data_IF_060839621561
#
_entry.id   IF_060839621561
#
_cell.length_a   1.000
_cell.length_b   1.000
_cell.length_c   1.000
_cell.angle_alpha   90.00
_cell.angle_beta   90.00
_cell.angle_gamma   90.00
#
_symmetry.space_group_name_H-M   'P 1'
#
loop_
_entity.id
_entity.type
_entity.pdbx_description
1 polymer ?
#
# COMPACT_ATOMS: atom_id res chain seq x y z
N UNK A 1 25.87 12.89 24.94
CA UNK A 1 25.43 14.12 25.19
C UNK A 1 26.71 14.34 24.60
N UNK A 2 27.45 15.00 23.67
CA UNK A 2 28.57 14.91 23.13
C UNK A 2 29.09 16.66 23.31
N UNK A 3 28.14 17.61 24.45
CA UNK A 3 29.38 18.98 24.56
C UNK A 3 29.08 19.29 25.80
N UNK A 4 30.16 19.84 26.72
CA UNK A 4 29.91 20.35 27.65
C UNK A 4 29.22 21.78 28.43
N UNK A 5 28.42 22.26 29.18
CA UNK A 5 27.68 23.32 29.18
C UNK A 5 28.39 24.48 30.33
N UNK A 6 28.92 25.87 30.19
CA UNK A 6 29.61 26.29 31.02
C UNK A 6 28.73 26.81 32.15
N UNK A 7 29.51 26.82 33.70
CA UNK A 7 28.66 27.41 34.39
C UNK A 7 28.19 28.50 34.99
N UNK A 8 26.97 28.71 35.26
CA UNK A 8 26.18 30.07 35.27
C UNK A 8 24.54 29.91 34.56
N UNK A 9 24.61 28.88 33.64
CA UNK A 9 23.95 29.17 32.27
C UNK A 9 22.19 28.17 33.34
N UNK A 10 21.17 29.10 33.84
CA UNK A 10 20.09 28.63 34.45
C UNK A 10 18.91 28.97 33.82
N UNK A 11 18.67 28.97 32.39
CA UNK A 11 17.29 29.21 31.12
C UNK A 11 17.63 27.40 30.53
N UNK A 12 16.52 26.66 31.09
CA UNK A 12 15.87 25.39 30.66
C UNK A 12 16.46 24.19 30.75
N UNK A 13 16.55 24.04 32.36
CA UNK A 13 17.15 23.07 32.82
C UNK A 13 16.34 21.48 32.46
N UNK A 14 15.54 21.75 32.06
CA UNK A 14 14.73 20.63 31.94
C UNK A 14 14.52 19.81 30.37
N UNK A 15 15.05 20.97 29.26
CA UNK A 15 15.15 20.62 27.60
C UNK A 15 13.68 19.68 27.56
N UNK A 16 12.27 20.48 28.09
CA UNK A 16 10.98 19.97 27.82
C UNK A 16 10.31 20.19 26.57
N UNK A 17 11.26 21.18 25.92
CA UNK A 17 10.74 21.69 24.30
C UNK A 17 11.67 20.84 23.25
N UNK A 18 11.44 19.34 23.46
CA UNK A 18 11.97 18.78 22.85
C UNK A 18 11.07 18.29 21.44
N UNK A 19 11.54 18.53 20.41
CA UNK A 19 10.93 18.05 18.76
C UNK A 19 10.84 16.47 19.13
N UNK A 20 11.06 15.80 19.90
CA UNK A 20 11.20 14.37 19.67
C UNK A 20 9.22 14.02 20.69
N UNK A 21 8.96 14.65 21.75
CA UNK A 21 7.58 14.52 21.85
C UNK A 21 6.34 14.86 20.56
N UNK A 22 6.65 15.29 20.07
CA UNK A 22 5.43 15.63 18.65
C UNK A 22 5.99 14.69 17.50
N UNK A 23 6.96 14.21 17.15
CA UNK A 23 7.60 13.23 16.46
C UNK A 23 6.96 11.87 17.00
N UNK A 24 7.01 11.56 17.65
CA UNK A 24 6.82 10.38 18.45
C UNK A 24 4.69 10.53 18.41
N UNK A 25 4.40 11.20 18.93
CA UNK A 25 2.90 11.70 18.52
C UNK A 25 2.27 11.13 17.04
N UNK A 26 2.89 11.76 16.54
CA UNK A 26 2.81 11.85 14.77
C UNK A 26 3.10 10.23 14.53
N UNK A 27 4.13 9.71 14.95
CA UNK A 27 4.81 8.17 14.56
C UNK A 27 3.50 7.34 15.00
N UNK A 28 2.85 7.71 16.18
CA UNK A 28 1.66 6.67 16.78
C UNK A 28 0.45 6.86 16.00
N UNK A 29 0.31 7.98 15.98
CA UNK A 29 -1.05 8.17 14.99
C UNK A 29 -0.65 7.92 13.57
N UNK A 30 0.44 7.94 12.89
CA UNK A 30 0.66 7.68 11.42
C UNK A 30 0.07 6.01 11.88
N UNK A 31 0.97 5.27 12.53
CA UNK A 31 1.41 3.60 12.45
C UNK A 31 0.34 2.92 12.61
N UNK A 32 -1.08 3.46 13.59
CA UNK A 32 -2.59 2.96 14.12
C UNK A 32 -3.28 2.92 13.02
N UNK A 33 -2.85 3.76 11.73
CA UNK A 33 -3.58 4.00 10.96
C UNK A 33 -3.51 3.90 8.95
N UNK A 34 -2.22 2.86 8.82
CA UNK A 34 -1.76 3.35 7.52
C UNK A 34 -2.15 1.56 7.22
N UNK A 35 -2.78 1.67 6.07
CA UNK A 35 -3.44 0.48 5.25
C UNK A 35 -2.20 -0.65 5.15
N UNK A 36 -1.04 0.24 4.35
CA UNK A 36 0.20 0.00 3.63
C UNK A 36 1.25 -1.00 4.67
N UNK A 37 1.17 -0.37 6.26
CA UNK A 37 2.38 -0.99 7.38
C UNK A 37 1.63 -2.11 7.41
N UNK A 38 0.18 -2.52 7.16
CA UNK A 38 -0.60 -3.78 7.97
C UNK A 38 0.11 -4.95 6.32
N UNK A 39 -0.02 -4.49 5.34
CA UNK A 39 0.29 -5.50 4.16
C UNK A 39 1.34 -5.21 3.54
N UNK A 40 2.64 -4.43 3.84
CA UNK A 40 4.26 -4.89 3.26
C UNK A 40 4.75 -5.31 4.58
N UNK A 41 6.13 -5.87 4.20
CA UNK A 41 7.00 -6.32 4.72
C UNK A 41 7.95 -4.79 5.54
N UNK A 42 8.18 -4.55 6.66
CA UNK A 42 8.67 -3.64 6.96
C UNK A 42 10.28 -3.53 8.11
N UNK A 43 10.86 -5.02 7.61
CA UNK A 43 11.96 -5.71 8.65
C UNK A 43 13.48 -4.54 7.72
N UNK A 44 13.37 -3.61 6.51
CA UNK A 44 14.36 -3.34 6.42
C UNK A 44 14.20 -1.77 6.45
N UNK A 45 12.98 -0.91 7.26
CA UNK A 45 13.23 -0.05 8.11
C UNK A 45 14.32 0.64 8.84
N UNK A 46 15.44 -0.40 9.26
CA UNK A 46 15.86 -0.12 10.29
C UNK A 46 17.86 0.02 9.58
N UNK A 47 17.70 -0.24 8.24
CA UNK A 47 18.81 -0.11 7.39
C UNK A 47 19.04 0.74 7.02
N UNK A 48 17.79 2.13 6.58
CA UNK A 48 18.02 3.40 5.49
C UNK A 48 18.23 4.55 6.42
N UNK A 49 19.00 5.29 5.82
CA UNK A 49 19.46 6.50 6.84
C UNK A 49 18.58 7.68 5.99
N UNK A 50 19.13 7.50 4.85
CA UNK A 50 19.38 9.32 4.02
C UNK A 50 18.79 8.61 2.65
N UNK A 51 17.96 9.60 2.36
CA UNK A 51 17.36 10.24 0.68
C UNK A 51 18.84 9.39 0.14
N UNK A 52 18.16 8.69 -1.22
CA UNK A 52 18.94 7.76 -2.33
C UNK A 52 19.96 6.76 -1.40
N UNK A 53 19.75 6.28 -0.40
CA UNK A 53 19.93 4.73 0.10
C UNK A 53 19.42 3.81 -0.32
N UNK A 54 20.76 2.80 -0.70
CA UNK A 54 19.74 1.70 -1.33
C UNK A 54 19.78 0.40 -0.49
N UNK A 55 19.15 -0.49 -0.50
CA UNK A 55 19.52 -1.73 0.63
C UNK A 55 19.12 -2.47 -1.18
N UNK A 56 20.38 -3.68 -0.83
CA UNK A 56 20.52 -4.53 -1.98
C UNK A 56 20.06 -5.91 -1.04
N UNK A 57 18.93 -6.24 -1.59
CA UNK A 57 18.53 -7.63 -0.83
C UNK A 57 18.91 -9.07 -2.01
N UNK A 58 19.16 -9.57 -1.64
CA UNK A 58 19.44 -11.12 -1.81
C UNK A 58 18.28 -11.89 -1.89
N UNK A 59 18.43 -12.68 -3.61
CA UNK A 59 17.32 -13.39 -3.47
C UNK A 59 17.54 -14.72 -3.01
N UNK A 60 16.21 -15.64 -2.39
CA UNK A 60 16.79 -17.12 -2.33
C UNK A 60 17.58 -17.75 -3.21
N UNK A 61 18.50 -18.88 -3.54
CA UNK A 61 19.05 -19.13 -4.86
C UNK A 61 17.80 -20.10 -4.96
N UNK A 62 17.27 -20.77 -6.21
CA UNK A 62 16.60 -22.01 -6.31
C UNK A 62 17.07 -23.27 -6.39
N UNK A 63 16.74 -24.40 -6.02
CA UNK A 63 17.40 -25.80 -6.20
C UNK A 63 16.34 -26.63 -6.68
N UNK A 64 16.43 -26.89 -7.96
CA UNK A 64 15.87 -28.09 -8.61
C UNK A 64 15.72 -29.69 -7.48
N UNK A 65 15.14 -29.99 -7.19
CA UNK A 65 14.63 -31.71 -6.54
C UNK A 65 14.36 -32.65 -8.18
N UNK A 66 15.60 -33.25 -7.91
CA UNK A 66 15.81 -34.53 -9.17
C UNK A 66 15.43 -35.76 -8.33
N UNK A 67 15.03 -36.57 -9.50
CA UNK A 67 14.46 -37.77 -8.77
C UNK A 67 15.63 -38.90 -8.93
N UNK A 68 15.82 -39.61 -7.78
CA UNK A 68 17.45 -40.67 -7.61
C UNK A 68 16.99 -41.87 -8.59
N UNK A 69 17.23 -42.13 -9.47
CA UNK A 69 17.45 -43.64 -9.75
C UNK A 69 18.61 -44.78 -9.53
N UNK A 70 18.11 -45.92 -9.35
CA UNK A 70 19.18 -46.46 -8.89
C UNK A 70 20.22 -46.95 -10.39
N UNK A 71 21.49 -46.08 -9.49
CA UNK A 71 22.56 -46.26 -10.33
C UNK A 71 22.92 -45.10 -11.47
N UNK A 72 22.16 -43.74 -10.95
CA UNK A 72 22.72 -42.69 -11.65
C UNK A 72 23.56 -41.83 -10.94
N UNK A 73 24.81 -41.18 -11.64
CA UNK A 73 25.45 -40.18 -10.93
C UNK A 73 24.70 -38.84 -10.61
N UNK A 74 24.56 -38.36 -9.22
CA UNK A 74 24.36 -37.12 -8.81
C UNK A 74 25.14 -35.57 -9.64
N UNK A 75 24.90 -34.95 -9.37
CA UNK A 75 25.61 -33.85 -10.16
C UNK A 75 25.39 -32.34 -9.43
N UNK A 76 26.47 -32.15 -8.29
CA UNK A 76 25.80 -30.86 -7.93
C UNK A 76 25.30 -29.82 -8.26
N UNK A 77 24.18 -29.03 -8.42
CA UNK A 77 24.02 -27.86 -9.01
C UNK A 77 24.70 -26.97 -8.51
N UNK A 78 25.33 -26.14 -9.45
CA UNK A 78 25.83 -24.54 -9.51
C UNK A 78 24.74 -23.82 -8.67
N UNK A 79 24.61 -22.82 -7.24
CA UNK A 79 23.71 -22.19 -6.89
C UNK A 79 24.06 -20.71 -7.59
N UNK A 80 23.54 -20.18 -8.51
CA UNK A 80 23.24 -18.60 -9.04
C UNK A 80 22.62 -17.67 -7.94
N UNK A 81 23.31 -17.25 -7.59
CA UNK A 81 23.26 -15.11 -7.35
C UNK A 81 22.48 -14.36 -7.94
N UNK A 82 21.25 -13.59 -7.29
CA UNK A 82 20.54 -12.88 -8.40
C UNK A 82 20.00 -11.75 -6.92
N UNK A 83 20.32 -10.75 -7.23
CA UNK A 83 20.14 -9.17 -6.55
C UNK A 83 18.97 -8.47 -6.94
N UNK A 84 18.46 -7.38 -5.99
CA UNK A 84 17.92 -6.16 -6.76
C UNK A 84 18.09 -5.44 -5.42
N UNK A 85 17.68 -4.27 -5.66
CA UNK A 85 17.67 -2.69 -4.70
C UNK A 85 16.62 -2.21 -4.43
N UNK A 86 16.62 -1.74 -3.48
CA UNK A 86 15.09 -1.18 -2.19
C UNK A 86 15.84 0.24 -2.34
N UNK A 87 15.41 1.27 -3.09
CA UNK A 87 15.77 2.53 -3.23
C UNK A 87 15.03 3.37 -2.17
N UNK A 88 15.50 4.74 -1.88
CA UNK A 88 14.80 5.67 -0.72
C UNK A 88 14.62 6.21 -2.06
N UNK A 89 13.80 6.92 -2.71
CA UNK A 89 13.50 7.60 -3.85
C UNK A 89 11.93 8.86 -3.68
N UNK A 90 10.91 8.64 -2.29
CA UNK A 90 10.19 9.31 -2.70
C UNK A 90 10.03 10.23 -0.99
N UNK A 91 9.89 11.26 -1.54
CA UNK A 91 10.16 12.37 0.01
C UNK A 91 8.58 13.22 -0.41
N UNK A 92 8.11 13.12 1.14
CA UNK A 92 7.10 14.22 1.68
C UNK A 92 7.46 14.96 2.47
N UNK A 93 6.81 15.81 2.36
CA UNK A 93 7.10 17.29 3.58
C UNK A 93 5.33 17.81 3.74
N UNK A 94 5.54 18.36 5.13
CA UNK A 94 4.03 19.32 5.46
C UNK A 94 4.98 20.73 6.16
N UNK A 95 4.47 21.88 6.22
CA UNK A 95 4.77 23.11 6.84
C UNK A 95 3.67 23.93 6.80
N UNK A 96 3.24 24.22 8.39
CA UNK A 96 2.59 25.37 8.36
C UNK A 96 3.45 26.50 9.25
N UNK A 97 2.87 27.37 8.87
CA UNK A 97 2.84 28.54 9.79
C UNK A 97 2.39 29.08 11.70
N UNK A 98 2.17 29.37 12.35
CA UNK A 98 1.14 29.63 13.34
C UNK A 98 1.54 31.54 13.76
N UNK A 99 0.95 31.87 13.55
CA UNK A 99 1.40 33.45 14.25
C UNK A 99 0.82 33.93 14.99
N UNK A 100 1.89 34.49 16.21
CA UNK A 100 1.70 34.63 17.48
C UNK A 100 0.44 35.23 18.15
N UNK A 101 -0.07 36.31 17.62
CA UNK A 101 -1.27 36.58 17.71
C UNK A 101 -2.32 35.45 17.81
N UNK A 102 -2.62 34.78 16.69
CA UNK A 102 -3.58 33.46 16.73
C UNK A 102 -3.50 32.85 17.86
N UNK A 103 -1.61 32.31 18.03
CA UNK A 103 -1.75 31.35 19.47
C UNK A 103 -1.96 31.97 20.76
N UNK A 104 -1.48 33.20 20.93
CA UNK A 104 -2.11 34.14 22.17
C UNK A 104 -3.55 34.20 22.00
N UNK A 105 -4.64 34.11 20.61
CA UNK A 105 -6.09 34.54 21.54
C UNK A 105 -6.92 33.60 21.25
N UNK A 106 -6.18 32.45 21.16
CA UNK A 106 -7.10 30.75 20.61
C UNK A 106 -6.89 30.21 21.93
N UNK A 107 -8.42 29.80 22.18
CA UNK A 107 -8.48 28.78 22.97
C UNK A 107 -8.21 27.19 22.76
N UNK A 108 -7.94 27.22 21.63
CA UNK A 108 -7.70 25.96 20.89
C UNK A 108 -6.16 25.54 20.57
N UNK A 109 -6.16 24.72 20.49
CA UNK A 109 -4.50 24.08 20.38
C UNK A 109 -4.74 23.76 19.04
N UNK A 110 -4.64 25.34 17.72
CA UNK A 110 -4.27 24.87 16.73
C UNK A 110 -3.25 24.10 15.98
N UNK A 111 -2.20 23.95 16.54
CA UNK A 111 -0.68 23.55 16.38
C UNK A 111 -0.98 22.36 16.77
N UNK A 112 -1.66 21.52 17.56
CA UNK A 112 -1.75 19.96 17.37
C UNK A 112 -2.85 19.49 16.79
N UNK A 113 -3.63 20.42 16.46
CA UNK A 113 -5.00 20.57 15.28
C UNK A 113 -4.71 19.73 13.86
N UNK A 114 -3.00 21.09 13.60
CA UNK A 114 -3.02 20.91 11.95
C UNK A 114 -1.61 20.40 11.93
N UNK A 115 -0.92 19.66 12.86
CA UNK A 115 -0.02 18.63 13.45
C UNK A 115 -0.90 17.37 12.81
N UNK A 116 -1.82 16.52 13.68
CA UNK A 116 -2.56 16.01 12.96
C UNK A 116 -3.29 15.31 11.48
N UNK A 117 -3.57 16.86 11.29
CA UNK A 117 -4.65 16.81 9.95
C UNK A 117 -3.12 16.69 8.99
N UNK A 118 -2.03 16.92 9.28
CA UNK A 118 -0.79 16.81 8.56
C UNK A 118 -0.20 16.06 8.49
N UNK A 119 -0.26 14.78 9.53
CA UNK A 119 -0.05 13.84 9.70
C UNK A 119 -1.02 12.92 9.20
N UNK A 120 -2.58 12.97 9.25
CA UNK A 120 -3.24 12.49 8.31
C UNK A 120 -2.87 12.19 6.45
N UNK A 121 -2.69 13.88 6.18
CA UNK A 121 -2.51 13.56 4.83
C UNK A 121 -1.43 13.02 4.55
N UNK A 122 -0.36 13.09 5.30
CA UNK A 122 1.33 12.06 5.06
C UNK A 122 0.97 10.92 4.76
N UNK A 123 -0.28 10.17 5.53
CA UNK A 123 -0.12 8.94 5.40
C UNK A 123 -1.20 8.67 4.22
N UNK A 124 -1.94 9.50 4.05
CA UNK A 124 -2.92 8.80 2.61
C UNK A 124 -1.99 9.40 1.59
N UNK A 125 -1.24 10.52 1.42
CA UNK A 125 -0.60 10.40 0.06
C UNK A 125 0.86 9.31 0.62
N UNK A 126 1.27 8.28 1.23
CA UNK A 126 2.14 7.48 1.42
C UNK A 126 1.06 6.69 1.04
N UNK A 127 -0.05 6.04 1.68
CA UNK A 127 -0.37 4.46 1.23
C UNK A 127 -1.27 4.76 -0.58
N UNK A 128 -1.60 5.87 -0.40
CA UNK A 128 -1.49 6.65 -2.01
C UNK A 128 -0.60 5.85 -2.98
N UNK A 129 0.44 6.51 -2.87
CA UNK A 129 2.15 6.39 -3.36
C UNK A 129 2.10 4.30 -3.47
N UNK A 130 2.35 4.06 -2.33
CA UNK A 130 2.63 2.85 -2.49
C UNK A 130 1.12 1.70 -2.95
N UNK A 131 -0.04 2.13 -2.51
CA UNK A 131 -0.97 1.15 -3.37
C UNK A 131 -0.58 1.41 -4.43
N UNK A 132 -0.57 2.58 -5.56
CA UNK A 132 -0.32 2.51 -6.62
C UNK A 132 0.82 1.94 -7.53
N UNK A 133 1.91 2.28 -6.42
CA UNK A 133 3.12 1.22 -6.65
C UNK A 133 3.42 -0.35 -6.82
N UNK A 134 2.06 -0.78 -5.69
CA UNK A 134 1.65 -2.22 -5.47
C UNK A 134 1.29 -2.77 -7.04
N UNK A 135 0.46 -1.83 -7.57
CA UNK A 135 -0.97 -2.09 -8.56
C UNK A 135 -0.31 -1.96 -9.90
N UNK A 136 0.93 -1.44 -10.24
CA UNK A 136 1.25 -0.85 -11.11
C UNK A 136 1.39 0.42 -12.17
N UNK A 137 0.77 1.53 -11.21
CA UNK A 137 0.54 2.91 -11.24
C UNK A 137 1.19 3.96 -10.73
N UNK A 138 0.81 5.09 -11.12
CA UNK A 138 1.59 5.92 -10.39
C UNK A 138 0.95 7.18 -10.57
N UNK A 139 1.23 8.59 -10.35
CA UNK A 139 0.10 9.87 -10.47
C UNK A 139 1.00 10.55 -10.95
N UNK A 140 0.83 10.81 -12.24
CA UNK A 140 1.36 12.62 -13.02
C UNK A 140 1.40 14.01 -12.73
N UNK A 141 1.78 14.39 -12.84
CA UNK A 141 1.97 15.98 -12.28
C UNK A 141 1.01 16.58 -12.04
N UNK A 142 -0.36 16.27 -12.46
CA UNK A 142 -2.14 16.80 -12.45
C UNK A 142 -2.66 15.84 -11.42
N UNK A 143 -2.06 14.84 -10.49
CA UNK A 143 -2.66 13.90 -9.57
C UNK A 143 -3.31 12.93 -10.36
N UNK A 144 -3.12 12.69 -11.54
CA UNK A 144 -4.21 11.62 -11.96
C UNK A 144 -3.72 10.50 -12.23
N UNK A 145 -4.11 9.55 -11.92
CA UNK A 145 -3.62 8.28 -12.32
C UNK A 145 -2.98 7.73 -13.76
N UNK A 146 -1.92 6.99 -13.80
CA UNK A 146 -1.10 6.72 -15.22
C UNK A 146 -0.84 5.45 -14.81
N UNK A 147 -0.38 4.31 -16.17
CA UNK A 147 0.03 2.90 -15.67
C UNK A 147 1.87 3.71 -15.69
N UNK A 148 2.01 2.29 -14.91
CA UNK A 148 4.07 3.05 -14.92
C UNK A 148 4.28 2.37 -16.07
N UNK A 149 5.25 2.74 -16.33
CA UNK A 149 6.10 2.15 -17.73
C UNK A 149 7.51 2.68 -17.31
N UNK A 150 8.68 2.80 -16.64
CA UNK A 150 9.59 2.89 -16.15
C UNK A 150 9.34 1.45 -15.20
N UNK A 151 10.40 0.96 -15.10
CA UNK A 151 11.14 0.46 -13.78
C UNK A 151 11.77 0.99 -12.99
N UNK A 152 10.92 0.70 -11.22
CA UNK A 152 12.10 1.77 -10.38
C UNK A 152 13.50 0.65 -10.03
N UNK A 153 14.47 1.09 -10.45
CA UNK A 153 15.78 -0.05 -9.81
C UNK A 153 15.80 -1.13 -10.88
N UNK A 154 16.19 -2.29 -10.53
CA UNK A 154 15.93 -3.70 -10.79
C UNK A 154 14.98 -4.10 -10.59
N UNK A 155 13.81 -4.71 -12.03
CA UNK A 155 12.66 -5.82 -11.48
C UNK A 155 13.42 -6.85 -11.13
N UNK A 156 12.69 -7.38 -9.67
CA UNK A 156 12.53 -8.83 -8.79
C UNK A 156 12.63 -10.08 -10.04
N UNK A 157 11.71 -9.57 -10.96
CA UNK A 157 11.88 -11.23 -11.69
C UNK A 157 11.71 -10.21 -13.17
N UNK A 158 12.91 -10.86 -14.11
CA UNK A 158 12.85 -10.50 -15.35
C UNK A 158 11.94 -10.61 -16.37
N UNK A 159 11.13 -11.63 -15.93
CA UNK A 159 10.02 -12.05 -17.08
C UNK A 159 8.47 -11.14 -16.72
N UNK A 160 8.66 -9.90 -15.51
CA UNK A 160 7.63 -9.27 -15.26
C UNK A 160 7.71 -7.94 -16.29
N UNK A 161 6.82 -7.31 -16.44
CA UNK A 161 6.86 -5.97 -17.51
C UNK A 161 6.95 -4.82 -16.61
N UNK A 162 7.46 -3.75 -17.46
CA UNK A 162 8.13 -2.72 -16.77
C UNK A 162 7.25 -1.66 -15.26
N UNK A 163 5.81 -2.27 -15.20
CA UNK A 163 5.01 -2.07 -14.05
C UNK A 163 5.76 -2.58 -12.65
N UNK A 164 6.73 -4.23 -12.70
CA UNK A 164 7.75 -4.98 -11.90
C UNK A 164 6.43 -6.09 -11.47
N UNK A 165 5.16 -6.57 -12.45
CA UNK A 165 4.39 -7.11 -12.17
C UNK A 165 4.21 -8.49 -13.48
N UNK A 166 3.65 -9.35 -12.89
CA UNK A 166 3.49 -10.67 -14.26
C UNK A 166 2.10 -10.31 -14.83
N UNK A 167 1.98 -10.67 -16.09
CA UNK A 167 0.98 -10.22 -17.33
C UNK A 167 0.54 -11.29 -16.45
N UNK A 168 0.49 -12.48 -16.16
CA UNK A 168 -0.69 -13.64 -15.57
C UNK A 168 -1.16 -13.28 -14.48
N UNK A 169 -0.80 -11.99 -13.69
CA UNK A 169 -1.22 -11.88 -12.52
C UNK A 169 -2.55 -10.76 -12.28
N UNK A 170 -2.44 -10.02 -13.99
CA UNK A 170 -3.35 -8.49 -13.96
C UNK A 170 -4.58 -9.04 -14.34
N UNK A 171 -5.47 -9.53 -13.53
CA UNK A 171 -6.66 -10.15 -14.03
C UNK A 171 -7.81 -8.86 -14.49
N UNK A 172 -8.15 -9.50 -15.76
CA UNK A 172 -9.60 -8.58 -16.57
C UNK A 172 -10.76 -9.42 -16.74
N UNK A 173 -11.25 -9.08 -17.86
CA UNK A 173 -12.62 -9.31 -18.32
C UNK A 173 -12.63 -10.84 -19.24
N UNK A 174 -11.37 -11.14 -19.72
CA UNK A 174 -10.93 -12.30 -20.32
C UNK A 174 -10.47 -13.52 -19.67
N UNK A 175 -10.03 -13.39 -18.16
CA UNK A 175 -10.49 -14.36 -17.10
C UNK A 175 -11.34 -14.61 -16.72
N UNK A 176 -12.72 -13.71 -16.78
CA UNK A 176 -13.88 -14.11 -16.05
C UNK A 176 -14.66 -14.05 -17.48
N UNK A 177 -14.21 -14.95 -18.96
CA UNK A 177 -14.97 -15.48 -19.99
C UNK A 177 -15.16 -14.37 -20.87
N UNK A 178 -15.33 -12.93 -20.34
CA UNK A 178 -15.62 -12.05 -21.63
C UNK A 178 -14.50 -11.87 -22.65
N UNK A 179 -14.41 -10.62 -23.58
CA UNK A 179 -14.01 -10.50 -24.33
C UNK A 179 -13.26 -8.96 -23.96
N UNK A 180 -11.77 -8.37 -24.75
CA UNK A 180 -11.56 -6.92 -25.13
C UNK A 180 -12.34 -6.77 -25.75
N UNK A 181 -12.49 -5.60 -25.13
CA UNK A 181 -12.91 -4.00 -25.98
C UNK A 181 -12.39 -3.80 -27.43
N UNK A 182 -11.57 -2.84 -27.38
CA UNK A 182 -10.25 -3.28 -28.05
C UNK A 182 -10.43 -1.65 -28.91
N UNK A 183 -11.22 -0.67 -27.83
CA UNK A 183 -11.09 0.49 -28.07
C UNK A 183 -10.21 1.45 -27.97
N UNK A 184 -9.86 1.38 -26.70
CA UNK A 184 -8.62 2.27 -25.96
C UNK A 184 -7.16 1.13 -25.37
N UNK A 185 -6.27 1.86 -25.12
CA UNK A 185 -5.09 1.20 -25.09
C UNK A 185 -5.17 0.31 -23.72
N UNK A 186 -6.32 1.00 -22.56
CA UNK A 186 -6.38 0.26 -21.80
C UNK A 186 -6.66 -1.25 -21.22
N UNK A 187 -6.77 -1.87 -20.93
CA UNK A 187 -7.50 -3.58 -20.88
C UNK A 187 -8.59 -3.55 -20.00
N UNK A 188 -9.64 -3.97 -20.55
CA UNK A 188 -11.12 -3.83 -20.60
C UNK A 188 -11.42 -4.48 -19.04
N UNK A 189 -12.03 -3.51 -18.04
CA UNK A 189 -12.57 -3.76 -16.97
C UNK A 189 -13.26 -5.43 -16.64
N UNK A 190 -13.10 -5.77 -15.75
CA UNK A 190 -14.29 -6.52 -14.92
C UNK A 190 -15.54 -5.98 -14.68
N UNK A 191 -16.74 -6.32 -15.14
CA UNK A 191 -18.39 -5.84 -14.77
C UNK A 191 -18.34 -6.11 -13.90
N UNK A 192 -18.94 -5.83 -13.06
CA UNK A 192 -19.48 -6.75 -11.58
C UNK A 192 -20.23 -6.03 -10.64
N UNK A 193 -21.12 -6.92 -10.73
CA UNK A 193 -22.67 -7.01 -9.86
C UNK A 193 -23.07 -7.95 -8.52
N UNK A 194 -24.00 -7.53 -7.98
CA UNK A 194 -23.89 -8.46 -6.59
C UNK A 194 -24.67 -10.34 -7.20
N UNK A 195 -24.25 -11.42 -7.06
CA UNK A 195 -24.39 -12.28 -7.60
C UNK A 195 -24.11 -12.76 -9.06
N UNK A 196 -23.28 -12.16 -9.66
CA UNK A 196 -22.80 -12.07 -11.20
C UNK A 196 -24.17 -11.71 -11.90
N UNK A 197 -23.73 -11.94 -13.25
CA UNK A 197 -24.74 -11.93 -14.25
C UNK A 197 -24.70 -12.68 -15.59
N UNK A 198 -25.21 -12.45 -16.43
CA UNK A 198 -25.12 -12.97 -17.77
C UNK A 198 -23.87 -12.72 -18.56
N UNK A 199 -22.97 -13.84 -19.19
CA UNK A 199 -21.74 -13.19 -19.84
C UNK A 199 -21.01 -12.96 -19.03
N UNK A 200 -19.88 -12.08 -19.27
CA UNK A 200 -18.77 -11.58 -18.01
C UNK A 200 -18.93 -11.14 -17.04
N UNK A 201 -20.22 -10.52 -16.50
CA UNK A 201 -20.59 -10.11 -15.55
C UNK A 201 -20.63 -10.77 -14.04
N UNK A 202 -19.30 -10.43 -13.31
CA UNK A 202 -18.88 -11.30 -12.69
C UNK A 202 -19.12 -10.96 -10.95
N UNK A 203 -19.48 -11.66 -9.96
CA UNK A 203 -19.72 -11.69 -8.50
C UNK A 203 -17.83 -10.98 -7.85
N UNK A 204 -18.54 -9.95 -6.84
CA UNK A 204 -17.64 -10.19 -6.09
C UNK A 204 -16.37 -11.07 -5.47
N UNK A 205 -17.39 -12.24 -5.19
CA UNK A 205 -16.49 -13.43 -4.53
C UNK A 205 -16.03 -14.20 -5.64
N UNK A 206 -16.79 -14.07 -6.86
CA UNK A 206 -15.83 -14.97 -8.05
C UNK A 206 -14.28 -14.18 -8.26
N UNK A 207 -14.35 -12.71 -8.09
CA UNK A 207 -12.77 -11.90 -7.90
C UNK A 207 -11.90 -12.80 -6.91
N UNK A 208 -12.67 -12.84 -5.94
CA UNK A 208 -11.88 -13.30 -4.33
C UNK A 208 -11.65 -14.72 -4.57
N UNK A 209 -12.42 -15.60 -5.19
CA UNK A 209 -12.42 -16.78 -5.40
C UNK A 209 -11.35 -17.59 -6.38
N UNK A 210 -11.25 -16.39 -7.21
CA UNK A 210 -9.93 -16.46 -8.52
C UNK A 210 -8.70 -16.29 -8.20
N UNK A 211 -8.42 -14.72 -7.17
CA UNK A 211 -7.39 -14.32 -6.94
C UNK A 211 -6.59 -15.65 -6.16
N UNK A 212 -7.67 -15.92 -5.09
CA UNK A 212 -7.27 -17.23 -4.15
C UNK A 212 -6.36 -18.59 -4.79
N UNK A 213 -7.43 -18.88 -5.89
CA UNK A 213 -6.83 -20.09 -6.36
C UNK A 213 -6.02 -19.64 -7.69
N UNK A 214 -5.07 -18.56 -8.43
CA UNK A 214 -4.09 -17.85 -8.90
C UNK A 214 -3.14 -18.02 -7.87
N UNK A 215 -3.44 -17.50 -6.49
CA UNK A 215 -2.36 -17.75 -5.42
C UNK A 215 -2.17 -19.05 -4.88
N UNK A 216 -3.10 -20.25 -5.15
CA UNK A 216 -2.30 -21.41 -4.70
C UNK A 216 -1.82 -22.15 -5.77
N UNK A 217 -2.09 -22.01 -7.09
CA UNK A 217 -1.37 -22.22 -8.09
C UNK A 217 -0.17 -22.05 -8.49
N UNK A 218 0.65 -20.63 -7.21
CA UNK A 218 1.73 -20.13 -7.22
C UNK A 218 2.63 -20.43 -6.34
N UNK A 219 1.60 -21.26 -5.72
CA UNK A 219 2.39 -21.67 -4.29
C UNK A 219 2.81 -21.08 -3.30
N UNK A 220 1.84 -19.79 -3.08
CA UNK A 220 2.09 -18.80 -2.18
C UNK A 220 1.35 -19.27 -0.94
N UNK A 221 1.94 -19.06 0.30
CA UNK A 221 1.68 -19.45 1.94
C UNK A 221 0.14 -18.64 1.55
N UNK A 222 -1.12 -19.52 2.01
CA UNK A 222 -2.17 -19.49 2.76
C UNK A 222 -2.37 -18.05 4.05
N UNK A 223 -1.24 -18.69 4.68
CA UNK A 223 -1.12 -17.46 5.98
C UNK A 223 -0.59 -15.82 5.21
N UNK A 224 -1.00 -15.18 5.73
CA UNK A 224 -0.29 -13.43 5.35
C UNK A 224 -1.39 -13.31 4.13
N UNK A 225 -2.07 -13.92 3.59
CA UNK A 225 -2.77 -13.24 2.49
C UNK A 225 -3.42 -12.13 2.59
N UNK A 226 -3.68 -10.64 1.82
CA UNK A 226 -4.52 -9.69 1.98
C UNK A 226 -5.32 -9.46 0.19
N UNK A 227 -5.75 -8.58 0.72
CA UNK A 227 -6.80 -8.41 -0.64
C UNK A 227 -7.24 -6.44 -0.17
N UNK A 228 -7.20 -5.59 -0.78
CA UNK A 228 -7.44 -3.97 -0.87
C UNK A 228 -8.39 -3.88 -1.73
N UNK A 229 -9.71 -3.10 -1.53
CA UNK A 229 -10.62 -2.43 -2.65
C UNK A 229 -11.28 -1.52 -2.49
N UNK A 230 -11.56 -0.67 -2.92
CA UNK A 230 -12.88 0.60 -2.95
C UNK A 230 -13.51 0.62 -2.16
N UNK A 231 -14.50 1.47 -1.76
CA UNK A 231 -15.90 0.97 -1.22
C UNK A 231 -17.05 0.50 -2.07
N UNK A 232 -17.11 1.09 -3.16
CA UNK A 232 -18.48 0.72 -4.04
C UNK A 232 -18.01 -0.81 -4.67
N UNK A 233 -16.77 -1.87 -4.46
CA UNK A 233 -16.57 -3.01 -4.33
C UNK A 233 -17.41 -3.45 -3.35
N UNK A 234 -17.37 -3.35 -2.32
CA UNK A 234 -17.67 -3.51 -1.26
C UNK A 234 -19.22 -3.55 -0.65
N UNK A 235 -19.94 -2.20 -1.24
CA UNK A 235 -20.92 -2.32 -1.45
C UNK A 235 -22.09 -3.36 -2.21
N UNK A 236 -21.03 -3.46 -3.42
CA UNK A 236 -21.52 -4.35 -4.29
C UNK A 236 -21.57 -5.95 -3.29
N UNK A 237 -20.51 -5.96 -2.97
CA UNK A 237 -20.26 -7.27 -1.92
C UNK A 237 -21.09 -7.57 -0.69
N UNK A 238 -21.60 -6.34 -0.20
CA UNK A 238 -22.78 -6.59 1.37
C UNK A 238 -24.28 -6.84 0.10
N UNK A 239 -24.36 -6.50 -0.76
CA UNK A 239 -25.71 -6.56 -1.46
C UNK A 239 -26.02 -8.26 -2.17
N UNK A 240 -24.15 -9.24 -2.05
CA UNK A 240 -24.71 -10.47 -2.04
C UNK A 240 -25.01 -11.18 -1.37
N UNK A 241 -25.93 -12.36 -1.77
CA UNK A 241 -26.50 -12.81 -1.10
C UNK A 241 -26.41 -13.58 -0.02
N UNK A 242 -26.39 -13.08 1.23
CA UNK A 242 -26.64 -13.77 2.75
C UNK A 242 -25.63 -14.22 3.10
N UNK A 243 -24.37 -14.56 2.67
CA UNK A 243 -22.97 -15.11 3.11
C UNK A 243 -22.00 -14.69 4.00
N UNK A 244 -22.09 -13.53 3.73
CA UNK A 244 -21.22 -12.64 3.93
C UNK A 244 -21.73 -11.86 5.19
N UNK A 245 -23.22 -11.22 5.23
CA UNK A 245 -24.03 -11.07 6.61
C UNK A 245 -24.54 -12.12 8.14
N UNK A 246 -24.14 -13.22 7.53
CA UNK A 246 -23.82 -14.15 8.83
C UNK A 246 -22.39 -13.92 9.62
N UNK A 247 -21.23 -13.34 8.69
CA UNK A 247 -20.28 -13.45 9.50
C UNK A 247 -19.75 -12.11 9.77
N UNK A 248 -20.64 -11.06 9.89
CA UNK A 248 -20.66 -9.73 9.96
C UNK A 248 -21.41 -10.17 11.57
N UNK A 249 -22.42 -10.70 11.59
CA UNK A 249 -23.18 -11.12 13.02
C UNK A 249 -22.53 -12.46 13.88
N UNK A 250 -21.72 -12.79 13.25
CA UNK A 250 -21.00 -14.05 14.37
C UNK A 250 -19.87 -13.84 14.36
N UNK A 251 -19.18 -12.37 14.74
CA UNK A 251 -17.92 -12.05 15.49
C UNK A 251 -18.63 -11.38 16.88
N UNK A 252 -18.59 -12.87 17.41
CA UNK A 252 -18.86 -13.00 19.28
C UNK A 252 -17.52 -11.97 19.86
N UNK A 253 -18.26 -10.92 20.68
CA UNK A 253 -18.18 -10.08 21.87
C UNK A 253 -16.66 -10.40 22.09
N UNK A 254 -15.88 -10.38 21.60
CA UNK A 254 -13.94 -9.87 22.01
C UNK A 254 -13.14 -9.33 20.95
N UNK A 255 -14.28 -8.40 20.78
CA UNK A 255 -14.00 -7.34 19.18
C UNK A 255 -13.31 -6.03 19.58
N UNK A 256 -11.99 -6.09 20.09
CA UNK A 256 -11.36 -4.99 20.37
C UNK A 256 -10.45 -4.74 19.23
N UNK A 257 -10.06 -5.69 18.50
CA UNK A 257 -9.04 -5.50 17.73
C UNK A 257 -9.40 -5.59 15.15
N UNK A 258 -10.74 -4.82 15.36
CA UNK A 258 -12.10 -5.45 14.56
C UNK A 258 -12.00 -4.31 13.72
N UNK A 259 -11.76 -3.07 13.98
CA UNK A 259 -11.41 -1.65 13.53
C UNK A 259 -10.78 -0.65 13.88
N UNK A 260 -9.75 -1.93 13.24
CA UNK A 260 -8.19 -1.10 12.65
C UNK A 260 -8.18 -0.78 11.35
N UNK A 261 -7.86 0.44 11.06
CA UNK A 261 -6.96 1.00 9.99
C UNK A 261 -7.67 0.27 8.49
N UNK A 262 -9.03 0.30 8.67
CA UNK A 262 -10.19 -0.12 7.49
C UNK A 262 -10.06 -1.45 7.39
N UNK A 263 -9.93 -2.35 7.76
CA UNK A 263 -10.02 -3.77 7.86
C UNK A 263 -11.95 -4.26 8.21
N UNK A 264 -11.83 -5.39 7.57
CA UNK A 264 -13.06 -5.52 7.13
C UNK A 264 -13.80 -6.61 7.66
N UNK A 265 -14.15 -6.67 8.95
CA UNK A 265 -14.55 -7.97 9.82
C UNK A 265 -12.93 -8.23 10.14
N UNK A 266 -13.39 -9.56 11.29
CA UNK A 266 -12.60 -10.52 11.77
C UNK A 266 -11.77 -11.71 11.16
N UNK A 267 -12.78 -11.62 10.84
CA UNK A 267 -13.05 -13.86 9.71
C UNK A 267 -12.14 -12.88 8.39
N UNK A 268 -11.42 -14.26 8.30
CA UNK A 268 -10.81 -13.65 6.81
C UNK A 268 -11.81 -14.24 6.01
N UNK A 269 -11.91 -13.66 4.58
CA UNK A 269 -12.59 -13.70 3.66
C UNK A 269 -12.16 -14.49 2.78
N UNK A 270 -12.29 -16.08 2.32
CA UNK A 270 -11.39 -16.99 1.51
C UNK A 270 -10.01 -16.86 1.84
N UNK A 271 -9.84 -17.12 3.39
CA UNK A 271 -8.43 -16.94 3.58
C UNK A 271 -7.49 -15.89 3.57
N UNK A 272 -8.03 -14.69 2.89
CA UNK A 272 -7.30 -13.48 2.82
C UNK A 272 -8.01 -11.96 4.32
N UNK A 273 -7.13 -11.57 4.57
CA UNK A 273 -7.44 -10.58 5.37
C UNK A 273 -7.90 -9.13 4.08
N UNK A 274 -8.74 -8.55 4.66
CA UNK A 274 -9.93 -7.47 3.71
C UNK A 274 -9.32 -6.38 4.22
N UNK A 275 -9.10 -5.29 3.22
CA UNK A 275 -8.96 -3.59 3.64
C UNK A 275 -9.82 -3.02 2.63
N UNK A 276 -10.65 -2.10 3.20
CA UNK A 276 -11.04 -0.99 2.81
C UNK A 276 -10.51 0.35 2.59
N UNK A 277 -9.84 0.89 0.89
CA UNK A 277 -9.32 2.13 1.35
C UNK A 277 -10.08 2.56 -0.21
N UNK A 278 -9.68 4.24 0.26
CA UNK A 278 -10.05 4.87 -1.05
C UNK A 278 -8.70 5.10 -1.59
N UNK A 279 -7.69 5.06 -1.59
CA UNK A 279 -6.12 5.22 -1.98
C UNK A 279 -6.19 4.38 -3.55
N UNK A 280 -6.84 3.88 -3.55
CA UNK A 280 -6.51 2.64 -4.59
C UNK A 280 -6.86 3.58 -6.04
N UNK A 281 -5.67 3.29 -7.35
CA UNK A 281 -5.78 4.26 -8.05
C UNK A 281 -7.26 3.61 -9.02
N UNK A 282 -7.92 4.72 -9.73
CA UNK A 282 -8.88 4.67 -10.60
C UNK A 282 -8.83 5.43 -12.04
N UNK A 283 -9.43 4.92 -12.88
CA UNK A 283 -9.51 6.08 -14.19
C UNK A 283 -10.74 6.24 -14.55
N UNK A 284 -11.10 7.58 -15.24
CA UNK A 284 -12.05 8.58 -15.32
C UNK A 284 -12.94 8.49 -14.18
N UNK A 285 -14.32 8.48 -14.11
CA UNK A 285 -15.25 8.23 -12.96
C UNK A 285 -15.12 7.10 -12.21
N UNK A 286 -14.46 6.23 -12.21
CA UNK A 286 -13.75 5.25 -11.07
C UNK A 286 -14.68 3.98 -11.17
N UNK A 287 -14.97 2.65 -10.45
CA UNK A 287 -15.26 2.13 -10.24
C UNK A 287 -17.09 2.23 -9.96
N UNK A 288 -17.39 3.08 -9.66
CA UNK A 288 -18.80 3.47 -9.56
C UNK A 288 -19.25 3.66 -11.35
N UNK A 289 -18.32 3.47 -12.04
CA UNK A 289 -19.49 4.32 -13.77
C UNK A 289 -19.97 2.51 -14.20
N UNK A 290 -21.42 2.63 -14.21
CA UNK A 290 -22.08 1.49 -14.48
C UNK A 290 -22.09 1.23 -16.15
N UNK A 291 -21.35 -0.07 -16.51
CA UNK A 291 -20.83 -0.81 -17.86
C UNK A 291 -21.12 -1.77 -17.59
N UNK A 292 -22.07 -2.79 -18.41
CA UNK A 292 -22.13 -4.36 -18.25
C UNK A 292 -21.49 -4.93 -19.18
N UNK A 293 -20.41 -4.05 -20.34
CA UNK A 293 -19.56 -5.06 -21.37
C UNK A 293 -18.26 -4.38 -20.63
N UNK A 294 -17.80 -4.15 -19.57
CA UNK A 294 -16.20 -3.58 -19.10
C UNK A 294 -16.27 -2.34 -19.64
N UNK A 295 -15.12 -1.68 -19.18
CA UNK A 295 -14.70 -0.37 -19.39
C UNK A 295 -13.10 -0.36 -19.32
N UNK A 296 -12.22 0.81 -20.49
CA UNK A 296 -11.18 0.58 -21.04
C UNK A 296 -10.90 2.57 -20.47
N UNK A 297 -12.02 3.18 -19.55
CA UNK A 297 -11.39 4.72 -19.68
C UNK A 297 -12.70 4.99 -18.41
N UNK A 298 -13.55 3.92 -17.75
CA UNK A 298 -14.00 4.26 -16.30
C UNK A 298 -13.76 3.28 -15.61
N UNK A 299 -12.86 3.13 -14.44
CA UNK A 299 -12.77 1.69 -13.48
C UNK A 299 -11.86 2.05 -12.30
N UNK A 300 -11.61 1.00 -11.56
CA UNK A 300 -10.96 1.29 -9.98
C UNK A 300 -10.15 -0.12 -10.57
N UNK A 301 -9.02 -0.34 -9.32
CA UNK A 301 -8.42 -0.91 -9.34
C UNK A 301 -8.43 -1.81 -7.84
N UNK A 302 -8.20 -2.81 -7.77
CA UNK A 302 -8.19 -3.93 -6.73
C UNK A 302 -6.53 -4.02 -6.80
N UNK A 303 -6.46 -4.64 -5.02
CA UNK A 303 -4.76 -5.09 -5.19
C UNK A 303 -4.93 -6.20 -4.04
N UNK A 304 -4.42 -7.35 -4.79
CA UNK A 304 -4.36 -8.40 -3.44
C UNK A 304 -2.82 -9.19 -3.22
N UNK A 305 -2.20 -9.94 -2.31
CA UNK A 305 -1.15 -9.89 -2.38
C UNK A 305 -0.74 -10.77 -1.05
N UNK A 306 0.40 -11.00 -0.84
CA UNK A 306 1.02 -11.68 0.65
C UNK A 306 2.10 -10.59 1.11
N UNK A 307 2.63 -10.65 2.83
CA UNK A 307 3.31 -9.90 3.74
C UNK A 307 4.65 -9.93 2.88
N UNK A 308 5.47 -11.00 2.46
CA UNK A 308 6.60 -10.97 1.89
C UNK A 308 6.62 -10.17 0.69
N UNK A 309 5.44 -10.21 -0.14
CA UNK A 309 5.20 -9.56 -1.65
C UNK A 309 6.34 -8.31 -1.97
N UNK A 310 5.94 -7.41 -0.94
CA UNK A 310 6.58 -5.97 -0.83
C UNK A 310 7.00 -5.78 0.12
N UNK A 311 8.66 -4.84 0.23
CA UNK A 311 8.94 -4.23 1.23
C UNK A 311 8.60 -2.52 1.15
N UNK A 312 8.46 -2.46 2.37
CA UNK A 312 8.52 -0.63 2.59
C UNK A 312 9.76 -0.23 3.63
N UNK A 313 10.26 0.97 3.04
CA UNK A 313 11.21 1.60 4.06
C UNK A 313 10.46 2.80 4.59
N UNK A 314 10.53 3.28 5.46
CA UNK A 314 10.29 4.77 5.76
C UNK A 314 10.73 5.13 7.04
N UNK A 315 11.16 6.13 7.05
CA UNK A 315 11.67 7.24 8.09
C UNK A 315 11.23 8.64 8.39
N UNK A 316 10.96 9.19 8.88
CA UNK A 316 10.68 10.49 8.99
C UNK A 316 11.69 10.61 9.97
N UNK A 317 12.81 11.66 8.73
CA UNK A 317 13.80 12.16 9.19
C UNK A 317 14.42 12.92 10.56
N UNK A 318 13.50 14.30 9.89
CA UNK A 318 13.15 15.39 11.01
C UNK A 318 11.95 16.38 10.72
N UNK A 319 11.44 16.76 12.05
CA UNK A 319 10.82 17.67 12.26
C UNK A 319 11.31 18.51 12.85
N UNK A 320 11.19 19.89 12.68
CA UNK A 320 11.99 20.93 13.06
C UNK A 320 10.94 22.12 13.41
N UNK A 321 11.11 22.97 14.16
CA UNK A 321 10.08 24.16 14.00
C UNK A 321 11.35 25.07 14.11
N UNK A 322 11.39 26.38 13.89
CA UNK A 322 12.28 27.72 13.82
C UNK A 322 11.34 29.11 13.08
N UNK A 323 11.91 29.77 13.87
CA UNK A 323 11.04 31.67 14.14
C UNK A 323 11.43 32.05 12.62
N UNK A 324 10.02 32.50 12.32
CA UNK A 324 10.41 32.80 10.94
C UNK A 324 10.96 34.56 10.76
N UNK A 325 11.92 34.91 9.85
CA UNK A 325 12.51 36.10 9.90
C UNK A 325 11.69 37.55 9.13
N UNK A 326 10.20 36.65 8.56
CA UNK A 326 9.47 37.99 7.89
C UNK A 326 8.58 38.14 8.83
N UNK A 327 7.92 37.20 9.82
CA UNK A 327 6.74 37.15 10.15
C UNK A 327 6.71 37.29 11.82
N UNK A 328 6.03 37.77 12.79
CA UNK A 328 5.74 37.25 14.23
C UNK A 328 5.52 35.84 14.17
N UNK A 329 5.89 34.80 13.80
CA UNK A 329 5.34 33.16 13.95
C UNK A 329 6.15 32.34 13.82
N UNK A 330 5.57 31.17 14.17
CA UNK A 330 6.26 29.90 14.60
C UNK A 330 6.27 29.23 13.13
N UNK A 331 7.17 28.62 12.38
CA UNK A 331 6.95 27.66 11.79
C UNK A 331 7.78 26.31 11.98
N UNK A 332 6.33 25.26 11.68
CA UNK A 332 7.08 23.69 11.73
C UNK A 332 6.98 22.98 10.09
N UNK A 333 7.53 22.24 10.57
CA UNK A 333 7.95 21.78 9.05
C UNK A 333 8.31 20.44 9.48
N UNK A 334 7.95 19.41 8.75
CA UNK A 334 8.41 17.83 9.20
C UNK A 334 9.03 16.94 7.35
N UNK A 335 9.61 16.73 7.00
CA UNK A 335 10.00 15.70 6.10
C UNK A 335 9.55 13.73 6.48
N UNK A 336 9.32 13.56 5.74
CA UNK A 336 8.76 11.89 5.89
C UNK A 336 9.61 11.46 4.21
N UNK A 337 10.68 10.69 4.53
CA UNK A 337 11.17 9.32 3.40
C UNK A 337 10.87 8.26 3.34
N UNK A 338 10.39 8.02 2.49
CA UNK A 338 10.42 6.34 2.10
C UNK A 338 10.86 5.84 0.84
N UNK A 339 10.50 4.36 0.85
CA UNK A 339 10.72 3.58 -0.02
C UNK A 339 10.16 2.39 -0.39
N UNK A 340 10.00 1.67 -1.49
CA UNK A 340 9.37 0.82 -1.27
C UNK A 340 9.73 0.03 -2.70
N UNK A 341 9.82 -1.78 -3.04
CA UNK A 341 10.33 -2.51 -3.54
C UNK A 341 8.92 -4.06 -3.65
N UNK A 342 8.85 -4.15 -4.44
CA UNK A 342 8.22 -5.55 -5.13
C UNK A 342 9.43 -6.72 -4.90
N UNK A 343 8.94 -7.56 -3.58
CA UNK A 343 9.95 -8.86 -3.80
C UNK A 343 10.10 -10.06 -4.38
N UNK A 344 8.61 -10.12 -4.67
CA UNK A 344 8.12 -11.31 -5.16
C UNK A 344 6.39 -11.06 -5.77
N UNK A 345 7.02 -10.93 -6.97
CA UNK A 345 5.77 -10.18 -8.07
C UNK A 345 5.04 -11.79 -8.27
N UNK A 346 5.19 -12.39 -8.15
CA UNK A 346 4.34 -14.06 -8.29
C UNK A 346 3.30 -14.16 -7.24
N UNK A 347 3.32 -13.24 -5.89
CA UNK A 347 2.40 -13.37 -4.42
C UNK A 347 1.61 -12.35 -4.79
N UNK A 348 1.63 -11.47 -5.79
CA UNK A 348 0.72 -9.98 -6.29
C UNK A 348 -0.02 -10.04 -7.44
N UNK A 349 -1.64 -10.00 -6.99
CA UNK A 349 -2.33 -9.55 -8.02
C UNK A 349 -3.20 -8.50 -8.27
N UNK A 350 -3.61 -8.24 -9.27
CA UNK A 350 -4.34 -6.57 -9.41
C UNK A 350 -5.54 -7.32 -10.76
N UNK A 351 -6.76 -6.00 -10.26
CA UNK A 351 -7.83 -6.46 -11.29
C UNK A 351 -8.52 -5.39 -11.19
N UNK A 352 -8.81 -4.67 -12.43
CA UNK A 352 -9.56 -3.45 -12.71
C UNK A 352 -11.01 -3.88 -13.05
N UNK A 353 -11.55 -3.37 -12.42
CA UNK A 353 -13.49 -3.19 -12.40
C UNK A 353 -14.17 -2.64 -12.30
N UNK A 354 -15.27 -2.51 -12.28
CA UNK A 354 -16.50 -1.21 -13.21
C UNK A 354 -17.80 -1.72 -12.32
N UNK A 355 -18.72 -0.95 -12.18
CA UNK A 355 -19.84 -1.77 -11.59
C UNK A 355 -20.59 -2.08 -13.07
N UNK A 356 -21.29 -3.26 -13.01
CA UNK A 356 -21.90 -3.69 -14.26
C UNK A 356 -23.30 -2.85 -14.49
#
# INVERSE_FOLDING_TARGET
MAFGSAGGYNNLPNGNFSPVIYSQKVQKSFRNSSVVEDITNTDYMGEIANFGDSVRIIKEPEITVSSYLRGTSVAAQDLSDADFSLVVDQANYFMFKIDDIEAAHSHVNFMDLATDRAAFRLRDTFDAEVLGYLAGWEKNNSGDWIRRTAVNGSKADTTADNDELLAANKLDITDFGGTDLGVQTETTSIPVAANGGSGAITSPLAILNRIARKMDEANVDTEGRWFVADPVFFEILMDESSKFVDNDFAGGQDAGDIIRNGRVGSALVRGMRVYKSNNLPFIGTGSGTSASAGSETNFGVIVAGHDSAVATAQQIDKTESYRDTASFADIVRGMQLYGRKILRPEALFTACYNQA
#
